data_IF_946270275855
#
_entry.id   IF_946270275855
#
_cell.length_a   1.000
_cell.length_b   1.000
_cell.length_c   1.000
_cell.angle_alpha   90.00
_cell.angle_beta   90.00
_cell.angle_gamma   90.00
#
_symmetry.space_group_name_H-M   'P 1'
#
loop_
_entity.id
_entity.type
_entity.pdbx_description
1 polymer ?
#
# COMPACT_ATOMS: atom_id res chain seq x y z
N UNK A 1 -15.16 21.74 -0.68
CA UNK A 1 -15.40 20.26 -1.61
C UNK A 1 -13.83 19.83 -1.35
N UNK A 2 -14.15 18.68 -0.17
CA UNK A 2 -12.89 17.28 -0.40
C UNK A 2 -12.17 16.74 -1.18
N UNK A 3 -11.03 17.30 -1.28
CA UNK A 3 -10.32 16.63 -2.30
C UNK A 3 -8.64 16.85 -1.63
N UNK A 4 -7.92 15.95 -3.01
CA UNK A 4 -6.31 15.99 -2.12
C UNK A 4 -5.76 17.38 -2.73
N UNK A 5 -6.63 18.38 -3.24
CA UNK A 5 -5.72 19.73 -3.52
C UNK A 5 -6.22 20.88 -2.02
N UNK A 6 -7.45 20.36 -1.93
CA UNK A 6 -7.70 21.63 -1.04
C UNK A 6 -8.05 21.36 0.25
N UNK A 7 -7.89 22.21 1.43
CA UNK A 7 -7.62 22.37 2.51
C UNK A 7 -8.82 21.42 3.04
N UNK A 8 -8.83 20.38 4.15
CA UNK A 8 -9.49 19.45 4.74
C UNK A 8 -10.33 20.87 5.54
N UNK A 9 -12.07 21.23 5.62
CA UNK A 9 -12.45 21.74 6.17
C UNK A 9 -13.93 21.04 7.32
N UNK A 10 -14.50 21.64 8.34
CA UNK A 10 -15.06 20.80 9.50
C UNK A 10 -16.42 21.07 8.45
N UNK A 11 -16.65 21.97 7.80
CA UNK A 11 -17.99 22.10 6.70
C UNK A 11 -18.04 21.39 5.58
N UNK A 12 -16.78 21.08 5.05
CA UNK A 12 -17.32 19.85 4.16
C UNK A 12 -17.53 18.49 4.00
N UNK A 13 -17.60 18.23 5.39
CA UNK A 13 -17.50 16.86 5.61
C UNK A 13 -19.06 16.78 5.93
N UNK A 14 -19.77 15.64 5.23
CA UNK A 14 -21.09 14.86 5.58
C UNK A 14 -20.82 13.90 6.44
N UNK A 15 -20.12 13.14 6.22
CA UNK A 15 -19.92 11.68 7.24
C UNK A 15 -18.74 11.16 7.46
N UNK A 16 -18.56 10.26 8.09
CA UNK A 16 -16.78 9.64 8.31
C UNK A 16 -17.34 8.41 8.77
N UNK A 17 -16.79 7.09 8.06
CA UNK A 17 -16.90 6.06 8.32
C UNK A 17 -15.82 5.20 8.57
N UNK A 18 -15.68 4.33 9.57
CA UNK A 18 -14.39 3.59 9.82
C UNK A 18 -14.49 2.23 8.53
N UNK A 19 -13.07 2.46 7.77
CA UNK A 19 -13.15 1.50 6.98
C UNK A 19 -11.89 -0.12 7.41
N UNK A 20 -11.25 0.76 8.43
CA UNK A 20 -9.90 -0.44 9.37
C UNK A 20 -9.62 0.45 10.70
N UNK A 21 -10.22 -0.55 11.45
CA UNK A 21 -10.40 -0.24 12.85
C UNK A 21 -9.21 0.80 13.38
N UNK A 22 -9.49 1.60 13.91
CA UNK A 22 -8.77 2.66 14.39
C UNK A 22 -7.51 3.59 13.46
N UNK A 23 -7.66 2.68 12.58
CA UNK A 23 -6.37 3.25 11.26
C UNK A 23 -6.68 3.79 9.68
N UNK A 24 -7.85 3.83 9.47
CA UNK A 24 -8.64 3.91 7.97
C UNK A 24 -9.73 4.28 8.21
N UNK A 25 -10.07 5.51 7.44
CA UNK A 25 -11.78 6.21 7.46
C UNK A 25 -11.43 6.53 6.34
N UNK A 26 -13.15 6.58 5.59
CA UNK A 26 -13.63 7.00 4.61
C UNK A 26 -14.17 8.19 5.01
N UNK A 27 -14.02 9.45 4.59
CA UNK A 27 -14.54 10.69 4.51
C UNK A 27 -15.11 11.40 3.67
N UNK A 28 -16.40 11.66 3.76
CA UNK A 28 -17.38 11.93 2.58
C UNK A 28 -18.09 13.00 2.76
N UNK A 29 -17.70 13.72 1.89
CA UNK A 29 -18.32 15.54 1.55
C UNK A 29 -20.01 15.52 0.92
N UNK A 30 -20.12 16.54 1.23
CA UNK A 30 -21.89 17.18 0.89
C UNK A 30 -22.22 16.92 -0.70
N UNK A 31 -20.76 16.98 -1.81
CA UNK A 31 -21.04 17.18 -3.04
C UNK A 31 -21.07 15.69 -3.43
N UNK A 32 -21.03 14.37 -2.12
CA UNK A 32 -20.60 13.04 -2.41
C UNK A 32 -19.12 12.90 -2.97
N UNK A 33 -17.93 13.95 -2.95
CA UNK A 33 -16.88 13.81 -2.79
C UNK A 33 -16.47 12.90 -1.85
N UNK A 34 -15.04 12.13 -2.19
CA UNK A 34 -14.57 11.08 -1.04
C UNK A 34 -12.90 11.29 -0.76
N UNK A 35 -12.29 11.37 0.26
CA UNK A 35 -11.36 11.41 0.48
C UNK A 35 -11.03 9.80 1.79
N UNK A 36 -9.90 9.51 1.93
CA UNK A 36 -9.15 8.39 2.77
C UNK A 36 -8.87 9.46 4.11
N UNK A 37 -8.65 9.25 5.09
CA UNK A 37 -7.67 9.26 6.44
C UNK A 37 -7.41 8.57 6.68
N UNK A 38 -5.61 8.21 6.85
CA UNK A 38 -5.15 7.27 7.75
C UNK A 38 -4.37 7.67 8.34
N UNK A 39 -4.76 6.93 9.62
CA UNK A 39 -3.05 7.39 10.90
C UNK A 39 -2.25 5.99 10.60
N UNK A 40 -0.73 6.81 10.73
CA UNK A 40 0.55 5.73 10.29
C UNK A 40 1.22 5.77 11.87
N UNK A 41 1.27 4.92 12.87
CA UNK A 41 2.27 5.31 13.96
C UNK A 41 3.57 5.55 13.12
N UNK A 42 4.54 6.56 14.07
CA UNK A 42 5.84 6.94 14.08
C UNK A 42 6.72 6.97 12.76
N UNK A 43 6.10 7.34 11.64
CA UNK A 43 6.45 7.68 10.39
C UNK A 43 6.35 9.21 10.61
N UNK A 44 7.42 10.10 9.47
CA UNK A 44 7.64 11.13 9.65
C UNK A 44 6.59 11.71 7.99
N UNK A 45 6.39 12.46 7.90
CA UNK A 45 5.70 13.46 7.08
C UNK A 45 6.48 13.21 5.61
N UNK A 46 7.71 13.64 5.96
CA UNK A 46 8.80 13.69 5.10
C UNK A 46 9.14 12.22 4.30
N UNK A 47 8.89 11.15 4.94
CA UNK A 47 9.05 9.61 5.00
C UNK A 47 8.40 9.29 3.50
N UNK A 48 6.67 9.81 3.83
CA UNK A 48 5.84 9.39 3.15
C UNK A 48 5.59 10.49 1.78
N UNK A 49 6.45 11.78 1.83
CA UNK A 49 6.52 12.41 0.57
C UNK A 49 7.65 12.12 -0.20
N UNK A 50 8.29 11.48 0.32
CA UNK A 50 9.82 10.82 -0.41
C UNK A 50 9.56 9.49 -1.04
N UNK A 51 9.07 8.99 -0.23
CA UNK A 51 8.30 7.20 -1.17
C UNK A 51 7.47 7.68 -1.78
N UNK A 52 6.30 8.48 -1.53
CA UNK A 52 5.13 9.04 -2.43
C UNK A 52 5.82 9.47 -3.82
N UNK A 53 6.97 10.24 -4.05
CA UNK A 53 7.50 10.39 -5.55
C UNK A 53 7.79 9.22 -6.01
N UNK A 54 8.45 8.39 -5.75
CA UNK A 54 8.29 6.86 -6.38
C UNK A 54 6.81 6.39 -7.07
N UNK A 55 6.21 6.33 -5.92
CA UNK A 55 4.63 5.25 -5.78
C UNK A 55 4.33 6.87 -7.19
N UNK A 56 4.18 7.69 -7.07
CA UNK A 56 3.67 8.54 -8.20
C UNK A 56 3.71 8.76 -9.41
N UNK A 57 4.95 7.93 -9.82
CA UNK A 57 5.32 7.59 -11.06
C UNK A 57 4.83 6.42 -11.65
N UNK A 58 4.17 5.23 -11.18
CA UNK A 58 3.59 4.26 -11.48
C UNK A 58 2.09 5.01 -11.12
N UNK A 59 1.62 5.02 -9.87
CA UNK A 59 0.16 5.08 -9.40
C UNK A 59 0.24 6.41 -8.70
N UNK A 60 -0.48 7.41 -9.37
CA UNK A 60 -0.90 8.81 -8.84
C UNK A 60 -2.10 9.02 -7.83
N UNK A 61 -2.81 7.75 -7.83
CA UNK A 61 -3.88 8.06 -7.29
C UNK A 61 -3.67 7.45 -6.14
N UNK A 62 -2.57 7.14 -5.74
CA UNK A 62 -1.89 6.17 -4.48
C UNK A 62 -1.41 7.22 -3.34
N UNK A 63 -1.36 8.87 -4.16
CA UNK A 63 -0.32 9.90 -3.55
C UNK A 63 -1.04 9.85 -2.11
N UNK A 64 -0.24 9.75 -1.07
CA UNK A 64 -0.44 10.53 0.70
C UNK A 64 -0.14 11.92 0.87
N UNK A 65 -0.95 12.65 1.36
CA UNK A 65 -0.13 13.62 1.94
C UNK A 65 -0.90 13.88 3.56
N UNK A 66 0.18 14.08 4.10
CA UNK A 66 0.29 14.78 5.32
C UNK A 66 -0.70 15.92 5.74
N UNK A 67 -1.95 15.39 6.41
CA UNK A 67 -2.64 16.62 7.02
C UNK A 67 -1.75 17.70 7.78
N UNK A 68 -2.09 19.08 7.22
CA UNK A 68 -1.68 20.43 8.02
C UNK A 68 -1.89 20.14 9.40
N UNK A 69 -1.28 20.96 10.02
CA UNK A 69 -1.97 21.29 11.70
C UNK A 69 -3.69 22.21 11.35
N UNK A 70 -3.78 22.77 10.61
CA UNK A 70 -4.96 23.39 10.36
C UNK A 70 -6.00 22.37 9.41
N UNK A 71 -6.07 21.43 9.12
CA UNK A 71 -6.77 20.22 8.62
C UNK A 71 -6.77 19.26 9.73
N UNK A 72 -5.99 19.33 10.85
CA UNK A 72 -6.40 18.38 11.66
C UNK A 72 -7.41 19.19 12.68
N UNK A 73 -7.30 20.52 12.83
CA UNK A 73 -8.09 21.42 13.83
C UNK A 73 -9.42 21.57 13.22
N UNK A 74 -9.80 21.42 11.75
CA UNK A 74 -11.03 21.32 11.04
C UNK A 74 -11.54 19.63 11.38
N UNK A 75 -11.04 18.68 11.21
CA UNK A 75 -10.98 17.39 11.02
C UNK A 75 -11.57 17.33 12.83
N UNK A 76 -10.92 17.59 13.85
CA UNK A 76 -11.39 17.41 15.27
C UNK A 76 -12.47 18.26 15.50
N UNK A 77 -12.79 19.71 15.10
CA UNK A 77 -14.03 20.43 14.98
C UNK A 77 -15.21 19.77 14.92
N UNK A 78 -15.02 19.04 12.98
CA UNK A 78 -15.91 18.32 13.35
C UNK A 78 -16.39 16.91 14.02
N UNK A 79 -15.45 16.10 14.16
CA UNK A 79 -15.34 14.70 15.16
C UNK A 79 -16.02 14.95 16.69
N UNK A 80 -16.20 16.29 17.25
CA UNK A 80 -16.25 16.74 18.58
C UNK A 80 -17.32 17.29 18.52
N UNK A 81 -17.94 17.78 17.52
CA UNK A 81 -19.50 18.42 17.01
C UNK A 81 -20.27 16.95 17.24
N UNK A 82 -19.93 15.96 16.37
CA UNK A 82 -20.57 14.73 16.05
C UNK A 82 -20.94 13.75 17.45
N UNK A 83 -19.54 14.35 18.65
CA UNK A 83 -19.47 13.25 19.46
C UNK A 83 -20.63 14.16 20.62
N UNK A 84 -20.54 15.19 20.85
CA UNK A 84 -21.32 15.97 21.77
C UNK A 84 -22.79 16.04 21.60
N UNK A 85 -22.72 16.18 20.10
CA UNK A 85 -24.36 15.71 19.25
C UNK A 85 -25.06 14.65 20.11
N UNK A 86 -24.12 13.50 19.69
CA UNK A 86 -24.61 11.83 20.45
C UNK A 86 -24.30 12.13 21.83
N UNK A 87 -23.47 12.75 22.62
CA UNK A 87 -23.88 12.71 24.03
C UNK A 87 -25.32 12.87 24.34
N UNK A 88 -25.65 14.20 24.27
CA UNK A 88 -26.67 14.93 24.52
C UNK A 88 -27.73 13.71 23.96
N UNK A 89 -28.13 13.36 23.02
CA UNK A 89 -29.04 12.19 22.27
C UNK A 89 -28.75 10.81 23.40
N UNK A 90 -27.78 10.15 24.21
CA UNK A 90 -27.40 9.40 24.92
C UNK A 90 -28.12 10.02 26.16
N UNK A 91 -27.84 11.46 26.37
CA UNK A 91 -28.34 11.65 27.85
C UNK A 91 -30.40 11.63 28.47
N UNK A 92 -30.97 11.81 26.96
CA UNK A 92 -32.38 12.02 26.70
C UNK A 92 -33.19 10.95 26.22
N UNK A 93 -32.12 9.69 26.23
CA UNK A 93 -32.88 8.34 26.76
C UNK A 93 -33.00 7.52 25.44
N UNK A 94 -32.59 6.16 24.93
CA UNK A 94 -33.16 5.58 23.74
C UNK A 94 -32.11 5.79 22.65
N UNK A 95 -30.70 6.13 22.41
CA UNK A 95 -29.93 6.07 21.61
C UNK A 95 -28.83 5.12 21.80
N UNK A 96 -28.53 4.15 20.47
CA UNK A 96 -27.19 3.57 20.54
C UNK A 96 -26.26 4.05 19.92
N UNK A 97 -24.91 4.12 20.17
CA UNK A 97 -24.46 5.06 18.90
C UNK A 97 -23.98 4.76 17.70
N UNK A 98 -23.95 5.63 16.79
CA UNK A 98 -24.08 5.56 15.63
C UNK A 98 -22.20 5.14 15.05
N UNK A 99 -21.97 4.12 13.87
CA UNK A 99 -20.84 3.76 13.66
C UNK A 99 -19.52 5.00 13.30
N UNK A 100 -21.07 5.64 12.81
CA UNK A 100 -20.41 7.24 12.78
C UNK A 100 -19.63 7.91 13.53
N UNK A 101 -20.37 7.90 14.38
CA UNK A 101 -19.49 8.98 15.78
C UNK A 101 -19.08 7.75 16.39
N UNK A 102 -18.77 6.63 16.42
CA UNK A 102 -17.73 5.88 17.03
C UNK A 102 -16.20 6.28 16.07
N UNK A 103 -16.72 6.35 15.01
CA UNK A 103 -15.39 6.65 13.86
C UNK A 103 -14.93 8.46 14.51
N UNK A 104 -15.74 9.16 14.72
CA UNK A 104 -15.59 10.91 14.70
C UNK A 104 -14.83 10.43 16.51
N UNK A 105 -15.37 9.68 17.44
CA UNK A 105 -14.52 9.45 18.68
C UNK A 105 -13.46 9.14 18.80
N UNK A 106 -12.85 7.84 17.71
CA UNK A 106 -11.46 7.20 17.87
C UNK A 106 -10.50 8.36 17.10
N UNK A 107 -10.99 9.29 16.41
CA UNK A 107 -10.26 10.48 15.38
C UNK A 107 -9.98 11.54 16.59
N UNK A 108 -10.95 11.72 17.44
CA UNK A 108 -10.99 13.14 18.28
C UNK A 108 -9.88 12.88 19.48
N UNK A 109 -9.84 11.25 20.12
CA UNK A 109 -9.28 11.08 21.10
C UNK A 109 -7.48 10.75 20.37
N UNK A 110 -7.27 10.15 19.11
CA UNK A 110 -6.11 10.28 18.94
C UNK A 110 -5.33 11.73 18.38
N UNK A 111 -6.29 12.56 18.27
CA UNK A 111 -6.22 13.67 17.60
C UNK A 111 -5.88 14.67 18.85
N UNK A 112 -6.80 14.69 19.84
CA UNK A 112 -6.14 14.92 21.30
C UNK A 112 -4.71 14.16 21.73
N UNK A 113 -4.62 12.88 21.41
CA UNK A 113 -3.57 12.11 22.46
C UNK A 113 -2.26 12.80 21.81
N UNK A 114 -0.77 12.96 23.07
CA UNK A 114 0.31 13.09 22.68
C UNK A 114 0.92 11.89 21.70
N UNK A 115 0.13 10.76 20.97
CA UNK A 115 0.45 9.76 20.35
C UNK A 115 0.87 10.26 18.86
N UNK A 116 2.06 10.16 18.50
CA UNK A 116 3.15 10.25 17.57
C UNK A 116 2.84 9.64 16.04
N UNK A 117 1.56 9.66 15.98
CA UNK A 117 0.56 9.64 14.40
C UNK A 117 0.87 10.79 13.47
N UNK A 118 1.10 10.34 12.35
CA UNK A 118 0.79 10.90 11.39
C UNK A 118 -0.36 10.85 10.20
N UNK A 119 -1.33 11.94 10.32
CA UNK A 119 -2.49 11.56 9.78
C UNK A 119 -2.18 12.13 8.35
N UNK A 120 -2.84 11.03 7.49
CA UNK A 120 -3.20 11.01 6.11
C UNK A 120 -3.71 11.28 5.36
N UNK A 121 -3.84 12.11 4.37
CA UNK A 121 -4.88 12.50 3.16
C UNK A 121 -4.63 11.69 2.02
N UNK A 122 -5.72 10.88 1.53
CA UNK A 122 -5.54 10.16 0.05
C UNK A 122 -6.63 10.18 -0.42
N UNK A 123 -7.04 10.11 -1.45
CA UNK A 123 -7.69 9.66 -2.66
C UNK A 123 -8.38 8.56 -2.44
N UNK A 124 -10.06 8.59 -2.01
CA UNK A 124 -10.85 7.67 -2.22
C UNK A 124 -10.43 6.61 -3.41
N UNK A 125 -10.01 5.15 -3.30
CA UNK A 125 -10.10 4.10 -4.18
C UNK A 125 -10.84 2.85 -3.86
N UNK A 126 -11.66 2.61 -4.75
CA UNK A 126 -12.99 1.30 -4.39
C UNK A 126 -11.51 0.16 -5.06
N UNK A 127 -10.85 -0.69 -3.45
CA UNK A 127 -9.81 -1.61 -3.90
C UNK A 127 -10.45 -2.91 -3.42
N UNK A 128 -9.94 -4.32 -3.94
CA UNK A 128 -10.10 -5.38 -3.42
C UNK A 128 -8.30 -6.08 -3.38
N UNK A 129 -8.51 -6.58 -1.67
CA UNK A 129 -7.24 -7.22 -1.46
C UNK A 129 -7.23 -8.92 -1.50
N UNK A 130 -6.04 -8.91 -2.57
CA UNK A 130 -6.10 -10.25 -2.68
C UNK A 130 -6.12 -11.30 -1.30
N UNK A 131 -5.45 -10.99 -0.36
CA UNK A 131 -5.81 -11.96 0.80
C UNK A 131 -7.12 -12.35 1.22
N UNK A 132 -8.11 -11.05 1.15
CA UNK A 132 -9.46 -10.83 1.94
C UNK A 132 -10.32 -11.97 0.56
N UNK A 133 -9.83 -11.67 -0.88
CA UNK A 133 -10.31 -12.27 -1.78
C UNK A 133 -10.56 -14.05 -1.79
N UNK A 134 -8.98 -14.08 -1.58
CA UNK A 134 -8.70 -15.37 -1.17
C UNK A 134 -9.36 -15.98 -0.14
N UNK A 135 -9.18 -15.54 1.01
CA UNK A 135 -10.10 -15.98 2.30
C UNK A 135 -11.82 -16.52 2.35
N UNK A 136 -12.49 -15.38 0.88
CA UNK A 136 -13.71 -15.32 1.02
C UNK A 136 -14.12 -16.36 -0.09
N UNK A 137 -13.32 -16.52 -1.09
CA UNK A 137 -13.22 -17.87 -1.78
C UNK A 137 -13.35 -19.08 -1.01
N UNK A 138 -12.26 -19.17 -0.18
CA UNK A 138 -12.02 -19.89 0.54
C UNK A 138 -13.31 -20.70 1.74
N UNK A 139 -13.45 -20.05 2.23
CA UNK A 139 -14.53 -19.88 3.06
C UNK A 139 -16.36 -19.89 2.65
N UNK A 140 -16.15 -19.37 1.63
CA UNK A 140 -17.59 -19.73 1.13
C UNK A 140 -17.97 -19.74 -0.21
N UNK A 141 -16.65 -20.20 -1.03
CA UNK A 141 -16.63 -20.83 -2.06
C UNK A 141 -16.72 -19.64 -3.15
N UNK A 142 -16.86 -17.90 -2.92
CA UNK A 142 -17.16 -16.84 -3.79
C UNK A 142 -15.56 -16.60 -4.53
N UNK A 143 -15.20 -16.81 -5.70
CA UNK A 143 -14.35 -16.84 -6.31
C UNK A 143 -14.46 -15.68 -7.57
N UNK A 144 -15.68 -14.62 -7.25
CA UNK A 144 -15.62 -13.28 -7.58
C UNK A 144 -14.83 -12.51 -7.62
N UNK A 145 -14.04 -11.61 -6.43
CA UNK A 145 -12.97 -10.99 -6.29
C UNK A 145 -11.73 -11.43 -6.72
N UNK A 146 -11.43 -12.62 -6.82
CA UNK A 146 -10.22 -13.15 -7.18
C UNK A 146 -10.05 -13.16 -8.52
N UNK A 147 -11.36 -13.89 -9.13
CA UNK A 147 -11.13 -13.21 -10.54
C UNK A 147 -11.29 -12.31 -11.03
N UNK A 148 -11.28 -10.95 -10.42
CA UNK A 148 -11.33 -9.68 -10.85
C UNK A 148 -9.59 -9.31 -10.67
N UNK A 149 -9.25 -9.88 -9.93
CA UNK A 149 -7.51 -9.85 -9.20
C UNK A 149 -6.93 -10.64 -10.57
N UNK A 150 -6.92 -11.64 -10.78
CA UNK A 150 -6.82 -12.75 -11.54
C UNK A 150 -6.64 -12.02 -13.47
N UNK A 151 -7.84 -11.58 -13.68
CA UNK A 151 -8.13 -10.94 -14.79
C UNK A 151 -7.52 -9.55 -14.97
N UNK A 152 -7.58 -8.37 -13.49
CA UNK A 152 -6.13 -7.34 -14.12
C UNK A 152 -4.90 -7.60 -13.79
N UNK A 153 -4.46 -9.25 -13.61
CA UNK A 153 -3.22 -8.98 -13.18
C UNK A 153 -2.75 -9.74 -14.79
N UNK A 154 -4.06 -10.41 -15.73
CA UNK A 154 -3.48 -11.47 -16.77
C UNK A 154 -3.67 -10.56 -18.09
N UNK A 155 -4.43 -9.17 -18.15
CA UNK A 155 -4.55 -8.26 -18.57
C UNK A 155 -3.38 -7.89 -18.89
N UNK A 156 -3.00 -7.31 -20.53
CA UNK A 156 -2.05 -6.39 -21.30
C UNK A 156 -1.42 -5.10 -20.08
N UNK A 157 -0.10 -5.13 -20.01
CA UNK A 157 0.20 -4.63 -18.44
C UNK A 157 -0.46 -4.56 -16.88
N UNK A 158 -0.47 -5.42 -16.69
CA UNK A 158 -1.49 -6.36 -15.42
C UNK A 158 0.04 -6.49 -14.47
N UNK A 159 0.41 -7.65 -14.87
CA UNK A 159 1.67 -8.45 -14.25
C UNK A 159 2.94 -7.11 -14.32
N UNK A 160 3.49 -6.38 -15.53
CA UNK A 160 4.20 -5.30 -15.64
C UNK A 160 4.18 -4.27 -14.46
N UNK A 161 2.84 -4.09 -14.18
CA UNK A 161 2.28 -2.79 -13.13
C UNK A 161 2.52 -3.33 -11.86
N UNK A 162 2.36 -4.91 -11.90
CA UNK A 162 2.54 -5.58 -10.56
C UNK A 162 4.50 -5.46 -10.03
N UNK A 163 5.09 -5.35 -11.59
CA UNK A 163 6.28 -5.60 -11.38
C UNK A 163 7.09 -4.01 -11.08
N UNK A 164 6.40 -2.93 -11.13
CA UNK A 164 6.23 -1.89 -10.87
C UNK A 164 5.74 -1.44 -9.33
N UNK A 165 5.01 -2.15 -8.99
CA UNK A 165 4.82 -1.84 -7.43
C UNK A 165 5.76 -2.70 -6.55
N UNK A 166 6.54 -4.17 -7.22
CA UNK A 166 7.53 -4.53 -6.34
C UNK A 166 8.49 -3.69 -6.37
N UNK A 167 9.38 -3.43 -7.28
CA UNK A 167 9.93 -2.50 -8.13
C UNK A 167 10.62 -1.01 -6.66
N UNK A 168 8.98 -0.53 -6.76
CA UNK A 168 8.80 0.70 -5.71
C UNK A 168 9.22 0.29 -3.91
N UNK A 169 8.55 -1.07 -3.59
CA UNK A 169 9.09 -1.61 -2.62
C UNK A 169 10.16 -2.15 -2.47
N UNK A 170 10.82 -2.45 -3.22
CA UNK A 170 12.40 -2.69 -3.33
C UNK A 170 13.10 -1.65 -3.07
N UNK A 171 12.81 -0.37 -3.71
CA UNK A 171 13.54 0.71 -3.60
C UNK A 171 13.34 1.52 -2.38
N UNK A 172 12.03 1.72 -2.07
CA UNK A 172 11.54 2.32 -0.79
C UNK A 172 11.96 1.58 0.38
N UNK A 173 12.19 0.15 0.29
CA UNK A 173 12.34 -0.68 1.14
C UNK A 173 11.50 -1.23 2.30
N UNK A 174 10.52 -1.01 1.67
CA UNK A 174 8.73 -1.66 1.67
C UNK A 174 9.04 -3.29 1.91
N UNK A 175 8.75 -3.75 3.47
CA UNK A 175 9.06 -5.72 3.12
C UNK A 175 7.58 -5.61 3.42
N UNK A 176 6.87 -4.86 4.06
CA UNK A 176 5.11 -5.86 4.16
C UNK A 176 4.63 -7.05 3.25
N UNK A 177 5.19 -6.46 1.94
CA UNK A 177 4.51 -7.11 1.04
C UNK A 177 5.21 -7.92 0.69
N UNK A 178 6.22 -8.04 0.45
CA UNK A 178 7.21 -9.21 -0.37
C UNK A 178 8.41 -9.68 0.57
N UNK A 179 8.79 -10.64 0.77
CA UNK A 179 9.84 -11.02 1.09
C UNK A 179 10.88 -11.57 0.15
N UNK A 180 12.48 -11.23 0.48
CA UNK A 180 13.47 -11.24 -0.59
C UNK A 180 14.16 -12.42 -0.25
N UNK A 181 14.84 -12.65 0.77
CA UNK A 181 15.61 -13.76 0.74
C UNK A 181 15.24 -14.51 2.05
N UNK A 182 15.24 -15.53 2.43
CA UNK A 182 15.19 -17.00 3.51
C UNK A 182 14.36 -17.53 2.77
N UNK A 183 13.46 -18.68 3.92
CA UNK A 183 12.63 -19.40 4.00
C UNK A 183 11.18 -19.01 3.54
N UNK A 184 10.52 -20.03 3.03
CA UNK A 184 9.39 -19.69 2.48
C UNK A 184 7.92 -19.69 4.12
N UNK A 185 7.38 -18.86 3.84
CA UNK A 185 6.59 -18.57 4.70
C UNK A 185 5.01 -18.64 4.66
N UNK A 186 4.99 -19.67 5.59
CA UNK A 186 3.74 -20.38 5.86
C UNK A 186 2.64 -19.02 6.31
N UNK A 187 1.83 -18.56 5.50
CA UNK A 187 0.22 -17.85 5.87
C UNK A 187 -0.74 -18.43 5.82
N UNK A 188 -1.77 -18.07 7.11
CA UNK A 188 -3.05 -18.89 7.45
C UNK A 188 -3.80 -18.22 6.40
N UNK A 189 -4.56 -18.54 5.44
CA UNK A 189 -5.59 -17.68 4.74
C UNK A 189 -7.01 -18.70 4.70
N UNK A 190 -8.38 -18.41 5.65
CA UNK A 190 -9.31 -19.34 6.06
C UNK A 190 -8.85 -20.52 6.34
N UNK A 191 -9.69 -21.59 6.11
CA UNK A 191 -8.90 -22.86 6.36
C UNK A 191 -7.42 -23.37 5.88
N UNK A 192 -6.72 -22.54 4.83
CA UNK A 192 -5.52 -23.03 4.62
C UNK A 192 -4.51 -22.21 5.50
N UNK A 193 -3.28 -23.55 5.04
CA UNK A 193 -1.72 -22.66 5.17
C UNK A 193 -1.31 -23.02 4.12
N UNK A 194 -0.92 -21.64 3.37
CA UNK A 194 -0.02 -21.67 2.21
C UNK A 194 1.40 -21.73 2.32
N UNK A 195 2.18 -21.91 1.88
CA UNK A 195 3.54 -21.42 1.95
C UNK A 195 4.31 -20.58 0.90
N UNK A 196 4.29 -19.55 0.90
CA UNK A 196 4.66 -18.72 -0.10
C UNK A 196 6.20 -18.23 0.24
N UNK A 197 7.03 -18.37 -1.42
CA UNK A 197 8.20 -17.81 -1.68
C UNK A 197 8.97 -16.77 -1.65
N UNK A 198 8.32 -15.60 -2.00
CA UNK A 198 8.05 -14.39 -1.96
C UNK A 198 6.92 -13.21 -1.31
N UNK A 199 5.90 -13.91 -1.36
CA UNK A 199 4.81 -12.80 -0.99
C UNK A 199 4.41 -13.34 0.44
N UNK A 200 4.68 -11.89 1.27
CA UNK A 200 4.53 -11.85 2.62
C UNK A 200 3.17 -11.18 3.50
N UNK A 201 2.17 -10.44 2.60
CA UNK A 201 1.24 -10.31 2.95
C UNK A 201 0.64 -9.90 2.26
N UNK A 202 -0.51 -10.97 1.50
CA UNK A 202 -1.41 -11.27 0.50
C UNK A 202 -2.25 -9.88 0.92
N UNK A 203 -2.62 -9.63 2.45
CA UNK A 203 -3.58 -8.54 2.35
C UNK A 203 -2.94 -7.26 1.89
N UNK A 204 -2.13 -6.85 1.53
CA UNK A 204 -1.34 -5.41 1.25
C UNK A 204 -1.47 -5.60 -0.24
N UNK A 205 -1.30 -6.68 -1.05
CA UNK A 205 -1.50 -6.64 -2.49
C UNK A 205 -2.58 -6.19 -3.28
N UNK A 206 -3.37 -5.55 -3.26
CA UNK A 206 -4.30 -4.99 -4.29
C UNK A 206 -4.77 -4.49 -5.19
N UNK A 207 -6.10 -4.46 -6.12
CA UNK A 207 -6.71 -3.71 -7.24
C UNK A 207 -7.54 -2.74 -7.05
N UNK A 208 -7.59 -1.66 -7.45
CA UNK A 208 -8.29 -0.64 -7.62
C UNK A 208 -9.65 -1.11 -9.09
N UNK A 209 -10.29 -0.89 -8.54
CA UNK A 209 -11.44 -1.00 -8.88
C UNK A 209 -12.11 -0.23 -9.73
N UNK A 210 -11.74 0.17 -11.29
CA UNK A 210 -12.25 1.46 -12.61
C UNK A 210 -13.40 1.42 -13.19
N UNK A 211 -13.96 2.87 -13.05
CA UNK A 211 -15.09 2.37 -14.34
C UNK A 211 -14.66 1.66 -15.80
N UNK A 212 -13.11 1.82 -16.00
CA UNK A 212 -12.62 1.21 -17.77
C UNK A 212 -11.85 0.05 -17.22
N UNK A 213 -11.50 -0.12 -16.05
CA UNK A 213 -10.19 -0.89 -15.84
C UNK A 213 -10.02 -1.20 -14.63
N UNK A 214 -9.36 -2.59 -14.02
CA UNK A 214 -8.82 -2.69 -12.44
C UNK A 214 -7.29 -3.04 -12.55
N UNK A 215 -6.87 -2.55 -12.03
CA UNK A 215 -5.30 -1.98 -12.01
C UNK A 215 -4.87 -2.09 -10.57
N UNK A 216 -3.12 -2.37 -10.49
CA UNK A 216 -3.01 -2.83 -9.14
C UNK A 216 -3.06 -1.23 -8.88
N UNK A 217 -3.30 -1.41 -6.89
CA UNK A 217 -3.09 -0.10 -6.58
C UNK A 217 -2.10 -0.39 -5.64
N UNK A 218 -0.98 1.02 -5.46
CA UNK A 218 -0.08 0.53 -4.98
C UNK A 218 0.12 1.76 -3.26
N UNK A 219 -0.95 1.35 -2.85
CA UNK A 219 -1.33 1.64 -1.59
C UNK A 219 -0.87 1.29 -0.57
N UNK A 220 -0.09 1.21 0.64
CA UNK A 220 0.46 0.80 1.58
C UNK A 220 2.15 0.91 1.33
N UNK A 221 2.57 2.03 0.64
CA UNK A 221 3.68 1.87 0.67
C UNK A 221 5.23 2.31 0.79
N UNK A 222 4.74 2.48 2.99
CA UNK A 222 5.77 2.90 3.49
C UNK A 222 5.34 1.86 4.09
N UNK A 223 6.44 1.41 4.63
CA UNK A 223 7.00 0.28 6.11
C UNK A 223 7.29 1.39 7.41
N UNK A 224 6.85 1.49 8.47
CA UNK A 224 7.16 2.24 9.51
C UNK A 224 8.25 1.36 9.99
N UNK A 225 8.37 -0.10 10.14
CA UNK A 225 9.11 -0.97 10.63
C UNK A 225 10.81 -0.80 9.72
N UNK A 226 10.80 -0.78 8.60
CA UNK A 226 11.87 -1.10 7.78
C UNK A 226 13.22 0.35 7.90
N UNK A 227 14.18 -0.43 8.20
CA UNK A 227 15.57 0.71 8.11
C UNK A 227 15.61 1.33 7.28
N UNK A 228 15.45 1.20 5.96
CA UNK A 228 15.42 1.33 4.64
C UNK A 228 14.59 2.83 4.33
N UNK A 229 13.40 2.87 5.57
CA UNK A 229 12.21 4.09 5.59
C UNK A 229 12.55 5.61 4.96
N UNK A 230 14.42 5.44 6.16
CA UNK A 230 14.60 7.26 5.94
C UNK A 230 15.56 6.99 5.12
N UNK A 231 15.56 8.03 3.86
CA UNK A 231 16.58 8.25 3.10
C UNK A 231 17.35 9.00 3.11
N UNK A 232 17.54 9.53 4.11
CA UNK A 232 18.89 10.49 4.52
C UNK A 232 20.08 9.87 5.53
N UNK A 233 19.48 8.28 5.99
CA UNK A 233 20.20 7.36 6.54
C UNK A 233 21.04 6.84 5.66
N UNK A 234 22.62 6.70 5.47
CA UNK A 234 23.45 6.23 4.13
C UNK A 234 22.69 4.59 4.30
N UNK A 235 22.79 3.92 2.93
CA UNK A 235 22.68 2.76 2.76
C UNK A 235 23.53 2.08 3.45
N UNK A 236 24.72 1.82 3.46
CA UNK A 236 25.87 1.19 4.38
C UNK A 236 25.64 1.18 5.50
N UNK A 237 24.79 2.49 6.07
CA UNK A 237 24.32 2.03 7.40
C UNK A 237 23.19 1.42 8.28
N UNK A 238 22.09 1.01 7.00
CA UNK A 238 21.04 0.66 7.31
C UNK A 238 21.79 -0.97 6.82
N UNK A 239 22.89 -1.03 5.74
CA UNK A 239 23.02 -2.82 6.06
C UNK A 239 24.15 -3.08 7.08
N UNK A 240 24.75 -2.44 8.18
CA UNK A 240 26.12 -2.56 8.76
C UNK A 240 26.07 -3.77 9.78
N UNK A 241 24.67 -4.16 9.97
CA UNK A 241 24.86 -5.02 11.22
C UNK A 241 23.09 -6.61 10.70
N UNK A 242 23.24 -6.42 9.50
CA UNK A 242 21.79 -6.65 9.15
C UNK A 242 22.06 -8.21 7.95
N UNK A 243 20.81 -8.85 8.24
CA UNK A 243 20.41 -10.08 7.40
C UNK A 243 20.33 -9.62 6.00
N UNK A 244 19.51 -8.80 5.88
CA UNK A 244 18.42 -8.24 4.66
C UNK A 244 19.55 -7.00 4.31
N UNK A 245 19.46 -7.53 3.51
CA UNK A 245 20.35 -6.05 2.27
C UNK A 245 19.04 -5.18 1.67
N UNK A 246 19.60 -4.03 0.86
CA UNK A 246 18.36 -3.62 0.03
C UNK A 246 18.14 -4.13 -0.79
N UNK A 247 16.69 -4.13 -0.45
CA UNK A 247 16.34 -5.30 -2.03
C UNK A 247 16.49 -5.36 -3.86
N UNK A 248 16.51 -4.01 -3.82
CA UNK A 248 17.27 -3.47 -5.61
C UNK A 248 17.82 -4.53 -6.06
N UNK A 249 19.32 -4.90 -4.85
CA UNK A 249 20.41 -5.56 -4.88
C UNK A 249 20.30 -7.10 -5.92
N UNK A 250 18.83 -7.27 -5.41
CA UNK A 250 18.24 -8.74 -6.21
C UNK A 250 18.08 -8.68 -6.99
N UNK A 251 17.60 -7.34 -7.67
CA UNK A 251 16.31 -6.98 -8.92
C UNK A 251 17.32 -6.99 -9.96
N UNK A 252 19.21 -5.97 -9.68
CA UNK A 252 19.66 -5.57 -10.57
C UNK A 252 20.43 -6.78 -11.72
N UNK A 253 20.36 -8.14 -11.06
CA UNK A 253 20.62 -9.36 -11.85
C UNK A 253 19.51 -9.65 -12.63
N UNK A 254 19.54 -9.79 -14.02
CA UNK A 254 18.67 -10.12 -14.58
C UNK A 254 17.92 -11.75 -14.58
N UNK A 255 18.80 -12.38 -14.10
CA UNK A 255 18.35 -14.17 -13.75
C UNK A 255 18.26 -13.91 -12.20
N UNK A 256 18.44 -13.02 -11.27
CA UNK A 256 17.74 -13.29 -9.88
C UNK A 256 16.61 -12.61 -9.70
N UNK A 257 16.17 -11.45 -10.59
CA UNK A 257 14.89 -10.65 -10.84
C UNK A 257 13.73 -12.00 -11.75
N UNK A 258 14.35 -12.65 -12.57
CA UNK A 258 13.60 -13.69 -12.97
C UNK A 258 13.11 -14.66 -12.17
N UNK A 259 14.12 -14.95 -11.38
CA UNK A 259 13.95 -16.35 -10.23
C UNK A 259 12.93 -15.82 -9.36
N UNK A 260 12.71 -14.55 -9.15
CA UNK A 260 12.36 -13.29 -7.94
C UNK A 260 10.62 -14.01 -8.81
N UNK A 261 10.36 -13.33 -9.79
CA UNK A 261 9.55 -12.85 -10.46
C UNK A 261 8.82 -14.50 -10.70
N UNK A 262 9.35 -15.74 -11.21
CA UNK A 262 9.11 -16.71 -10.81
C UNK A 262 8.09 -16.93 -8.94
N UNK A 263 8.75 -16.99 -8.25
CA UNK A 263 8.32 -17.11 -7.10
C UNK A 263 7.10 -16.37 -6.73
N UNK A 264 7.18 -15.22 -7.28
CA UNK A 264 5.66 -14.60 -7.79
C UNK A 264 4.52 -15.32 -7.64
N UNK A 265 4.68 -15.49 -9.21
CA UNK A 265 3.55 -15.88 -10.11
C UNK A 265 3.33 -17.53 -9.43
N UNK A 266 4.07 -18.45 -9.20
CA UNK A 266 4.04 -19.26 -8.45
C UNK A 266 3.20 -19.44 -6.93
N UNK A 267 3.55 -17.86 -6.25
CA UNK A 267 2.43 -17.62 -4.62
C UNK A 267 1.16 -17.02 -5.39
N UNK A 268 1.07 -16.23 -6.50
CA UNK A 268 -0.26 -15.95 -7.13
C UNK A 268 -1.36 -17.24 -7.66
N UNK A 269 -0.64 -17.93 -8.10
CA UNK A 269 -1.16 -19.39 -8.43
C UNK A 269 -1.32 -20.14 -7.38
N UNK A 270 -0.50 -20.15 -6.35
CA UNK A 270 -1.32 -20.97 -5.65
C UNK A 270 -2.34 -20.58 -4.20
N UNK A 271 -2.24 -19.08 -4.53
CA UNK A 271 -3.78 -18.15 -3.79
C UNK A 271 -4.63 -18.42 -5.09
N UNK A 272 -4.66 -18.47 -5.95
CA UNK A 272 -6.24 -19.22 -7.10
C UNK A 272 -6.41 -20.36 -6.65
N UNK A 273 -5.19 -21.48 -6.39
CA UNK A 273 -5.71 -22.60 -6.11
C UNK A 273 -4.97 -23.65 -5.04
N UNK A 274 -5.76 -23.73 -3.69
CA UNK A 274 -4.68 -23.74 -2.54
C UNK A 274 -4.23 -25.18 -2.22
N UNK A 275 -5.26 -26.05 -3.31
CA UNK A 275 -5.26 -27.66 -2.97
C UNK A 275 -4.66 -27.86 -4.29
N UNK A 276 -4.10 -27.35 -5.26
CA UNK A 276 -3.91 -27.84 -6.58
C UNK A 276 -2.61 -29.05 -6.43
N UNK A 277 -3.32 -30.48 -6.93
CA UNK A 277 -2.49 -31.37 -6.86
C UNK A 277 -1.53 -31.27 -8.41
N UNK A 278 -0.22 -32.13 -8.24
CA UNK A 278 0.47 -31.89 -9.39
C UNK A 278 0.14 -31.73 -10.67
N UNK A 279 -0.76 -32.01 -10.98
CA UNK A 279 -1.56 -32.40 -12.38
C UNK A 279 -2.59 -31.36 -12.84
N UNK A 280 -2.75 -30.27 -12.18
CA UNK A 280 -3.42 -28.98 -13.14
C UNK A 280 -2.71 -28.48 -14.28
N UNK A 281 -3.66 -28.60 -15.68
CA UNK A 281 -2.98 -27.97 -16.63
C UNK A 281 -3.23 -26.68 -17.17
N UNK A 282 -3.43 -26.10 -16.01
CA UNK A 282 -3.45 -24.55 -16.54
C UNK A 282 -2.89 -23.48 -15.23
N UNK A 283 -1.93 -22.35 -15.75
CA UNK A 283 -1.75 -21.12 -15.08
C UNK A 283 -2.62 -20.07 -15.03
N UNK A 284 -3.11 -19.31 -14.21
CA UNK A 284 -4.02 -18.86 -14.53
C UNK A 284 -3.27 -17.47 -15.20
N UNK A 285 -2.43 -17.17 -15.12
CA UNK A 285 -1.45 -15.94 -15.08
C UNK A 285 -0.61 -15.74 -17.20
N UNK A 286 -1.00 -17.34 -17.57
CA UNK A 286 -0.14 -17.86 -18.73
C UNK A 286 1.23 -18.98 -18.47
N UNK A 287 1.91 -18.73 -19.76
CA UNK A 287 2.93 -19.57 -19.91
C UNK A 287 4.20 -18.29 -19.66
N UNK A 288 3.57 -17.01 -20.15
CA UNK A 288 4.85 -15.76 -20.13
C UNK A 288 4.49 -14.61 -18.42
N UNK A 289 3.47 -15.58 -17.42
CA UNK A 289 3.75 -13.99 -16.52
C UNK A 289 5.27 -14.04 -15.84
N UNK A 290 5.61 -14.90 -15.50
CA UNK A 290 6.99 -14.31 -14.93
C UNK A 290 8.16 -13.60 -15.84
N UNK A 291 7.56 -13.75 -16.96
CA UNK A 291 8.85 -12.75 -17.82
C UNK A 291 8.11 -11.47 -18.16
N UNK A 292 6.67 -11.39 -17.89
CA UNK A 292 6.15 -10.30 -17.90
C UNK A 292 6.22 -8.88 -16.86
N UNK A 293 6.22 -10.28 -15.52
CA UNK A 293 6.62 -9.50 -14.06
C UNK A 293 8.22 -9.12 -14.34
N UNK A 294 8.86 -10.00 -14.71
CA UNK A 294 10.77 -9.89 -14.82
C UNK A 294 10.58 -8.26 -15.60
N UNK A 295 9.75 -8.60 -16.57
CA UNK A 295 10.08 -7.09 -17.89
C UNK A 295 9.52 -5.40 -16.95
N UNK A 296 8.19 -5.94 -16.03
CA UNK A 296 7.62 -4.18 -15.47
C UNK A 296 9.07 -4.22 -14.29
N UNK A 297 9.30 -5.20 -13.76
CA UNK A 297 10.54 -5.17 -12.52
C UNK A 297 11.39 -3.99 -13.01
N UNK A 298 11.87 -4.52 -14.48
CA UNK A 298 13.10 -3.94 -14.90
C UNK A 298 12.44 -2.35 -15.66
N UNK A 299 11.51 -2.64 -16.08
CA UNK A 299 11.24 -0.71 -16.81
C UNK A 299 10.85 -0.09 -15.40
N UNK A 300 10.48 -0.99 -14.48
CA UNK A 300 10.07 0.53 -13.53
C UNK A 300 11.44 0.63 -12.47
N UNK A 301 12.45 0.02 -12.67
CA UNK A 301 13.71 0.44 -11.89
C UNK A 301 14.28 1.47 -12.93
N UNK A 302 14.42 1.16 -14.36
CA UNK A 302 14.65 1.84 -15.00
C UNK A 302 13.93 3.89 -14.89
N UNK A 303 13.28 3.54 -15.00
CA UNK A 303 12.03 4.81 -14.99
C UNK A 303 11.99 5.41 -13.38
N UNK A 304 12.56 4.69 -12.29
CA UNK A 304 13.06 5.29 -11.20
C UNK A 304 14.24 5.46 -11.48
N UNK A 305 15.46 5.03 -11.57
CA UNK A 305 16.88 5.90 -11.62
C UNK A 305 16.52 6.85 -12.60
N UNK A 306 15.71 7.19 -13.67
CA UNK A 306 15.65 8.75 -14.40
C UNK A 306 14.68 9.49 -13.50
N UNK A 307 13.98 9.02 -13.23
CA UNK A 307 12.92 10.28 -12.22
C UNK A 307 13.96 10.33 -10.96
N UNK A 308 14.78 10.21 -10.45
CA UNK A 308 15.74 10.32 -9.09
C UNK A 308 17.04 10.88 -9.51
N UNK A 309 17.65 10.30 -11.45
CA UNK A 309 19.01 11.15 -11.04
C UNK A 309 18.63 13.06 -11.06
N UNK A 310 17.79 13.65 -11.60
CA UNK A 310 17.78 15.00 -11.66
C UNK A 310 17.99 15.17 -9.85
N UNK A 311 17.60 14.68 -8.78
CA UNK A 311 17.23 15.08 -7.72
C UNK A 311 18.77 14.63 -6.79
N UNK A 312 19.75 13.77 -7.15
CA UNK A 312 20.98 13.78 -7.29
C UNK A 312 22.23 14.99 -7.18
N UNK A 313 22.07 15.68 -7.99
CA UNK A 313 22.66 16.90 -8.57
C UNK A 313 22.04 17.97 -7.50
N UNK A 314 21.20 17.87 -6.42
CA UNK A 314 20.64 18.87 -5.41
C UNK A 314 21.54 18.80 -4.33
N UNK A 315 22.47 19.93 -3.98
CA UNK A 315 23.26 20.09 -2.69
C UNK A 315 22.37 19.46 -1.49
N UNK A 316 21.34 19.50 -1.41
CA UNK A 316 20.35 18.72 -0.35
C UNK A 316 19.43 17.50 -0.34
N UNK A 317 20.21 17.00 -1.85
CA UNK A 317 19.83 15.46 -1.86
C UNK A 317 20.26 14.80 -0.77
N UNK A 318 19.05 13.97 -0.01
CA UNK A 318 19.68 13.04 0.89
C UNK A 318 20.92 12.03 0.88
N UNK A 319 21.62 11.54 1.44
CA UNK A 319 22.74 11.00 1.31
C UNK A 319 22.30 9.27 1.01
N UNK A 320 21.29 9.08 1.35
CA UNK A 320 21.03 7.22 1.09
C UNK A 320 20.13 7.23 -0.05
N UNK A 321 19.55 8.58 -0.51
CA UNK A 321 18.76 8.65 -2.06
C UNK A 321 19.95 8.35 -3.01
N UNK A 322 20.71 9.13 -2.95
CA UNK A 322 22.08 9.34 -3.48
C UNK A 322 22.50 7.98 -3.68
N UNK A 323 22.99 6.91 -2.40
CA UNK A 323 23.32 5.97 -2.74
C UNK A 323 22.91 4.98 -3.18
N UNK A 324 21.23 4.73 -3.01
CA UNK A 324 20.39 3.85 -3.43
C UNK A 324 20.10 4.24 -5.57
N UNK A 325 20.34 5.25 -5.87
CA UNK A 325 20.55 5.79 -7.53
C UNK A 325 22.22 5.36 -7.81
N UNK A 326 23.19 5.58 -7.05
CA UNK A 326 24.25 4.73 -7.55
C UNK A 326 24.72 3.44 -7.63
N UNK A 327 23.58 2.78 -6.81
CA UNK A 327 22.75 1.59 -6.90
C UNK A 327 22.62 1.09 -8.15
N UNK A 328 21.34 1.83 -8.68
CA UNK A 328 20.92 1.23 -9.69
C UNK A 328 21.32 1.77 -11.02
N UNK A 329 22.73 2.26 -11.31
CA UNK A 329 23.61 2.70 -12.02
C UNK A 329 24.24 1.53 -12.73
N UNK A 330 23.94 0.23 -12.19
CA UNK A 330 24.30 -0.73 -12.28
C UNK A 330 23.27 -1.81 -12.80
N UNK A 331 21.98 -1.54 -13.04
CA UNK A 331 20.85 -2.22 -13.94
C UNK A 331 21.23 -2.92 -15.13
N UNK A 332 21.55 -3.83 -15.41
CA UNK A 332 21.89 -4.69 -16.91
C UNK A 332 20.46 -5.43 -17.45
#
# INVERSE_FOLDING_TARGET
MLSMTNPLMASDIESIHQLKQGIVYDVKGFTNDRIVIKMEPQNSPESFKEHGKIINLFDPSSKAKALTQSERLELKRYCDRIVETENFYKSIGGYTASDHAKACQYISEDLASQRNYTFLKMQFQNVIDIGAAAKLYYEKGDKSPLNKIFGALSDIGGLERLGAMIASDAFNGNFDRFFWEGPDVSVKIGPFHILFKALLNPGNVMISLGKNSNTIAMLDYVDPSSQFRDFNVPLAQCEKNQRLKWPVKHLLVQKDRLSFAKKVIDDLESLANPGKRFFSMGNKLGKGGADRLAFGLYAALNEISLAVKPRTLSPQCPIGLKERYNGLSNLK
#
